data_IF_440350507973
#
_entry.id   IF_440350507973
#
_cell.length_a   1.000
_cell.length_b   1.000
_cell.length_c   1.000
_cell.angle_alpha   90.00
_cell.angle_beta   90.00
_cell.angle_gamma   90.00
#
_symmetry.space_group_name_H-M   'P 1'
#
loop_
_entity.id
_entity.type
_entity.pdbx_description
1 polymer ?
#
# COMPACT_ATOMS: atom_id res chain seq x y z
N UNK A 1 -27.91 0.73 2.77
CA UNK A 1 -26.86 0.93 1.95
C UNK A 1 -26.24 2.31 2.64
N UNK A 2 -27.13 3.49 1.81
CA UNK A 2 -27.08 4.87 2.15
C UNK A 2 -26.93 5.33 3.50
N UNK A 3 -27.58 4.80 4.25
CA UNK A 3 -27.73 5.26 5.65
C UNK A 3 -26.53 4.86 6.14
N UNK A 4 -26.15 3.39 6.29
CA UNK A 4 -24.83 3.06 6.50
C UNK A 4 -23.97 4.11 6.29
N UNK A 5 -23.40 4.22 5.07
CA UNK A 5 -22.13 5.05 4.68
C UNK A 5 -22.32 6.59 4.46
N UNK A 6 -23.86 6.88 4.93
CA UNK A 6 -23.95 8.07 5.77
C UNK A 6 -23.38 8.07 7.34
N UNK A 7 -23.55 7.23 8.27
CA UNK A 7 -23.12 6.85 9.25
C UNK A 7 -21.77 6.71 9.34
N UNK A 8 -21.04 5.90 8.51
CA UNK A 8 -19.64 5.91 8.37
C UNK A 8 -18.93 7.06 7.99
N UNK A 9 -18.99 7.69 6.66
CA UNK A 9 -18.93 9.32 6.83
C UNK A 9 -18.94 10.18 7.73
N UNK A 10 -19.85 10.24 8.54
CA UNK A 10 -19.98 11.47 9.89
C UNK A 10 -19.25 11.01 10.64
N UNK A 11 -19.15 9.83 11.15
CA UNK A 11 -18.00 8.86 11.81
C UNK A 11 -16.83 8.76 11.92
N UNK A 12 -15.81 8.76 10.35
CA UNK A 12 -15.06 9.13 10.04
C UNK A 12 -14.76 11.07 9.86
N UNK A 13 -15.86 11.82 9.78
CA UNK A 13 -15.50 13.37 9.61
C UNK A 13 -15.09 13.39 11.44
N UNK A 14 -15.67 12.66 11.89
CA UNK A 14 -15.69 13.43 13.35
C UNK A 14 -14.46 13.15 14.53
N UNK A 15 -14.14 11.37 13.65
CA UNK A 15 -12.55 10.98 13.86
C UNK A 15 -11.24 11.99 13.01
N UNK A 16 -11.87 12.25 12.08
CA UNK A 16 -10.85 12.83 11.51
C UNK A 16 -10.60 14.43 12.59
N UNK A 17 -11.74 15.47 12.76
CA UNK A 17 -11.19 16.49 13.66
C UNK A 17 -10.72 16.23 14.62
N UNK A 18 -11.26 14.92 15.35
CA UNK A 18 -10.82 14.34 16.98
C UNK A 18 -9.09 14.58 16.78
N UNK A 19 -8.70 13.54 15.17
CA UNK A 19 -7.30 13.65 15.11
C UNK A 19 -6.10 14.76 14.69
N UNK A 20 -6.72 15.72 13.99
CA UNK A 20 -6.26 16.87 14.19
C UNK A 20 -6.05 17.91 14.98
N UNK A 21 -7.13 17.40 15.55
CA UNK A 21 -7.00 18.36 17.38
C UNK A 21 -6.07 18.09 18.09
N UNK A 22 -5.65 16.54 18.16
CA UNK A 22 -4.64 15.61 18.83
C UNK A 22 -3.37 15.84 18.35
N UNK A 23 -3.35 16.35 17.03
CA UNK A 23 -2.17 16.43 16.49
C UNK A 23 -1.59 17.65 16.91
N UNK A 24 -2.51 18.94 16.77
CA UNK A 24 -2.27 20.06 17.01
C UNK A 24 -2.16 20.64 18.51
N UNK A 25 -2.62 19.55 19.27
CA UNK A 25 -2.45 19.55 20.81
C UNK A 25 -1.07 19.48 21.06
N UNK A 26 -0.16 18.16 20.46
CA UNK A 26 0.67 17.41 20.41
C UNK A 26 1.79 18.28 19.92
N UNK A 27 2.07 19.50 18.66
CA UNK A 27 2.39 20.00 18.73
C UNK A 27 2.56 21.51 19.87
N UNK A 28 1.53 21.50 20.58
CA UNK A 28 1.61 23.01 21.73
C UNK A 28 2.05 21.75 22.68
N UNK A 29 2.35 21.28 23.19
CA UNK A 29 2.68 19.96 24.33
C UNK A 29 4.16 20.04 23.90
N UNK A 30 5.00 20.18 22.84
CA UNK A 30 6.26 20.61 22.83
C UNK A 30 6.79 21.08 22.98
N UNK A 31 8.05 21.16 24.28
CA UNK A 31 8.93 21.88 25.43
C UNK A 31 9.63 22.97 24.08
N UNK A 32 9.29 24.07 24.33
CA UNK A 32 9.60 24.97 23.91
C UNK A 32 8.45 25.68 23.06
N UNK A 33 8.82 27.28 22.62
CA UNK A 33 7.89 28.01 21.83
C UNK A 33 8.20 27.16 20.49
N UNK A 34 7.14 27.09 19.77
CA UNK A 34 7.35 25.91 18.26
C UNK A 34 7.84 27.07 17.84
N UNK A 35 7.97 28.74 17.96
CA UNK A 35 8.76 30.18 17.56
C UNK A 35 10.02 30.05 17.75
N UNK A 36 10.76 29.07 19.16
CA UNK A 36 11.85 29.07 19.29
C UNK A 36 12.44 28.25 18.57
N UNK A 37 11.74 26.87 18.46
CA UNK A 37 12.90 26.13 17.40
C UNK A 37 12.61 26.26 16.34
N UNK A 38 12.06 27.01 15.42
CA UNK A 38 11.40 27.67 14.47
C UNK A 38 12.89 28.72 14.07
N UNK A 39 12.67 29.53 14.77
CA UNK A 39 13.83 30.81 14.84
C UNK A 39 14.97 30.83 15.13
N UNK A 40 15.59 29.51 16.23
CA UNK A 40 16.75 29.13 16.66
C UNK A 40 17.29 28.54 15.60
N UNK A 41 17.21 28.38 14.49
CA UNK A 41 18.26 27.66 12.87
C UNK A 41 18.60 29.00 12.91
N UNK A 42 20.31 29.22 12.53
CA UNK A 42 20.91 30.33 12.17
C UNK A 42 21.04 30.33 10.95
N UNK A 43 20.41 29.13 10.22
CA UNK A 43 20.68 29.39 8.66
C UNK A 43 19.82 29.59 8.04
N UNK A 44 18.49 29.71 8.59
CA UNK A 44 17.33 30.37 8.03
C UNK A 44 17.10 32.10 8.05
N UNK A 45 17.34 33.21 7.08
CA UNK A 45 17.67 34.42 7.16
C UNK A 45 16.35 34.99 8.38
N UNK A 46 16.34 35.94 8.88
CA UNK A 46 15.59 36.73 10.12
C UNK A 46 14.20 36.80 9.55
N UNK A 47 14.31 37.94 7.96
CA UNK A 47 13.03 37.92 7.47
C UNK A 47 11.95 36.71 6.91
N UNK A 48 12.44 35.76 6.50
CA UNK A 48 11.73 34.58 6.57
C UNK A 48 11.23 34.30 7.57
N UNK A 49 12.20 33.88 8.92
CA UNK A 49 11.26 33.73 9.94
C UNK A 49 10.38 34.81 10.84
N UNK A 50 10.41 36.14 10.20
CA UNK A 50 9.28 36.51 10.64
C UNK A 50 7.80 36.44 10.01
N UNK A 51 8.76 36.11 8.28
CA UNK A 51 7.06 35.72 7.43
C UNK A 51 6.59 34.59 7.59
N UNK A 52 7.18 33.36 7.88
CA UNK A 52 6.31 32.22 8.42
C UNK A 52 6.09 32.53 9.85
N UNK A 53 6.74 33.23 10.75
CA UNK A 53 6.13 33.52 12.16
C UNK A 53 4.53 34.12 11.77
N UNK A 54 4.26 34.77 10.91
CA UNK A 54 3.03 35.38 10.86
C UNK A 54 2.33 34.76 9.64
N UNK A 55 2.44 33.99 8.76
CA UNK A 55 2.22 33.29 8.25
C UNK A 55 1.70 32.04 8.78
N UNK A 56 1.90 31.35 9.84
CA UNK A 56 1.66 30.48 10.69
C UNK A 56 0.62 31.54 11.41
N UNK A 57 0.43 32.10 12.09
CA UNK A 57 -0.07 32.95 12.99
C UNK A 57 0.36 32.42 14.13
N UNK A 58 1.50 32.70 14.31
CA UNK A 58 2.13 31.96 16.16
C UNK A 58 1.87 33.41 17.38
N UNK A 59 1.50 34.63 16.75
CA UNK A 59 1.55 35.85 17.30
C UNK A 59 0.00 35.88 17.49
N UNK A 60 -1.35 34.88 17.00
CA UNK A 60 -2.72 35.05 17.44
C UNK A 60 -3.02 34.08 19.04
N UNK A 61 -4.09 34.58 19.42
CA UNK A 61 -4.80 34.13 20.36
C UNK A 61 -4.35 31.92 19.79
N UNK A 62 -4.92 31.11 20.68
CA UNK A 62 -4.64 29.68 20.71
C UNK A 62 -5.77 29.22 19.29
N UNK A 63 -6.83 29.71 19.92
CA UNK A 63 -8.22 29.20 19.15
C UNK A 63 -7.94 29.80 17.60
N UNK A 64 -7.84 30.83 17.26
CA UNK A 64 -7.42 31.04 16.19
C UNK A 64 -6.42 30.29 15.61
N UNK A 65 -5.01 30.01 16.17
CA UNK A 65 -3.90 28.88 15.72
C UNK A 65 -4.61 27.80 15.60
N UNK A 66 -5.63 27.07 16.53
CA UNK A 66 -6.47 25.97 15.47
C UNK A 66 -7.47 26.04 14.71
N UNK A 67 -8.44 26.94 14.68
CA UNK A 67 -9.11 27.11 13.48
C UNK A 67 -8.11 27.38 12.20
N UNK A 68 -7.11 28.30 12.06
CA UNK A 68 -5.94 28.44 11.39
C UNK A 68 -5.79 27.22 10.98
N UNK A 69 -5.04 26.38 11.47
CA UNK A 69 -4.23 25.08 11.01
C UNK A 69 -5.32 24.43 10.13
N UNK A 70 -7.06 23.58 11.12
CA UNK A 70 -7.62 22.88 10.40
C UNK A 70 -8.38 23.72 9.04
N UNK A 71 -8.26 24.89 8.75
CA UNK A 71 -8.30 25.75 7.88
C UNK A 71 -7.68 25.46 6.37
N UNK A 72 -6.10 26.10 6.80
CA UNK A 72 -4.99 25.81 5.66
C UNK A 72 -4.62 24.27 5.65
N UNK A 73 -4.86 22.86 6.45
CA UNK A 73 -5.34 22.00 6.38
C UNK A 73 -6.13 21.51 4.92
N UNK A 74 -7.41 21.60 5.20
CA UNK A 74 -8.19 21.42 4.15
C UNK A 74 -8.41 22.20 2.73
N UNK A 75 -7.09 23.42 2.83
CA UNK A 75 -6.89 23.91 2.09
C UNK A 75 -5.73 23.48 0.74
N UNK A 76 -5.28 22.93 1.79
CA UNK A 76 -3.60 21.90 1.07
C UNK A 76 -2.34 23.00 1.40
N UNK A 77 -3.08 23.59 2.02
CA UNK A 77 -1.69 24.95 2.95
C UNK A 77 -0.68 24.62 3.88
N UNK A 78 -0.04 23.59 3.56
CA UNK A 78 0.46 22.71 5.11
C UNK A 78 1.82 23.44 5.21
N UNK A 79 2.11 24.59 4.87
CA UNK A 79 3.39 25.40 4.74
C UNK A 79 4.50 25.06 3.98
N UNK A 80 5.64 25.69 4.01
CA UNK A 80 7.10 25.70 3.77
C UNK A 80 7.78 24.27 4.76
N UNK A 81 8.49 23.32 3.62
CA UNK A 81 9.48 22.60 5.12
C UNK A 81 11.12 24.02 5.10
N UNK A 82 11.09 23.68 6.49
CA UNK A 82 12.20 24.11 6.96
C UNK A 82 13.44 23.43 6.59
N UNK A 83 13.53 22.30 6.39
CA UNK A 83 15.17 21.22 6.12
C UNK A 83 14.94 21.22 4.53
N UNK A 84 14.12 21.70 3.68
CA UNK A 84 14.08 21.55 2.18
C UNK A 84 13.59 23.02 1.90
N UNK A 85 13.97 24.10 2.56
CA UNK A 85 13.18 25.54 1.88
C UNK A 85 13.58 25.70 0.57
N UNK A 86 12.79 26.82 -0.54
CA UNK A 86 11.75 27.01 -0.10
C UNK A 86 10.58 25.91 -0.31
N UNK A 87 10.76 24.45 -0.34
CA UNK A 87 9.67 23.75 -0.86
C UNK A 87 8.48 23.49 0.05
N UNK A 88 7.20 23.10 -0.58
CA UNK A 88 6.14 23.09 0.47
C UNK A 88 6.19 21.91 0.44
N UNK A 89 5.31 21.56 1.70
CA UNK A 89 5.14 20.71 2.60
C UNK A 89 3.91 19.68 1.35
N UNK A 90 3.40 20.29 0.91
CA UNK A 90 2.21 19.63 -0.15
C UNK A 90 2.93 18.82 -0.87
N UNK A 91 3.45 19.49 -2.00
CA UNK A 91 4.52 18.80 -2.95
C UNK A 91 5.42 17.84 -2.55
N UNK A 92 5.98 17.94 -1.29
CA UNK A 92 6.96 16.87 -0.78
C UNK A 92 6.07 15.67 -0.69
N UNK A 93 4.53 15.83 0.44
CA UNK A 93 4.22 14.71 0.27
C UNK A 93 3.48 13.94 -0.93
N UNK A 94 2.72 14.53 -1.79
CA UNK A 94 2.07 14.09 -3.16
C UNK A 94 3.23 13.25 -3.90
N UNK A 95 4.57 13.69 -3.38
CA UNK A 95 5.94 12.67 -4.50
C UNK A 95 5.97 12.02 -3.73
N UNK A 96 5.76 11.62 -2.25
CA UNK A 96 6.28 10.52 -1.68
C UNK A 96 5.09 9.29 -1.53
N UNK A 97 3.71 9.88 -1.49
CA UNK A 97 2.57 9.21 -1.38
C UNK A 97 2.44 8.25 -2.32
N UNK A 98 2.68 8.36 -3.71
CA UNK A 98 2.25 7.50 -4.79
C UNK A 98 3.76 6.05 -4.75
N UNK A 99 4.78 6.70 -4.15
CA UNK A 99 5.91 5.34 -4.26
C UNK A 99 5.69 4.26 -2.87
N UNK A 100 5.05 5.13 -1.80
CA UNK A 100 4.53 4.09 -0.59
C UNK A 100 3.51 3.51 -0.96
N UNK A 101 2.30 4.08 -1.78
CA UNK A 101 0.87 3.23 -1.68
C UNK A 101 1.42 2.29 -3.38
N UNK A 102 2.26 2.50 -3.59
CA UNK A 102 2.85 1.32 -4.86
C UNK A 102 3.51 -0.11 -4.32
N UNK A 103 4.52 0.54 -3.48
CA UNK A 103 5.22 -0.57 -2.86
C UNK A 103 4.28 -1.55 -2.12
N UNK A 104 3.73 -0.72 -1.33
CA UNK A 104 2.94 -2.03 0.13
C UNK A 104 1.35 -2.33 -0.38
N UNK A 105 0.95 -1.43 -1.76
CA UNK A 105 0.11 -2.28 -2.42
C UNK A 105 0.34 -3.52 -2.95
N UNK A 106 1.59 -3.38 -3.98
CA UNK A 106 2.05 -4.49 -5.08
C UNK A 106 2.40 -5.48 -3.95
N UNK A 107 3.37 -5.35 -2.98
CA UNK A 107 3.58 -6.10 -2.28
C UNK A 107 2.61 -7.12 -1.43
N UNK A 108 0.82 -6.69 -0.91
CA UNK A 108 0.35 -7.22 -0.63
C UNK A 108 -0.93 -7.42 -1.00
N UNK A 109 -1.25 -7.12 -2.84
CA UNK A 109 -1.66 -7.73 -3.11
C UNK A 109 -1.11 -8.94 -4.18
N UNK A 110 0.56 -9.06 -4.27
CA UNK A 110 1.07 -10.40 -5.04
C UNK A 110 0.96 -11.41 -3.67
N UNK A 111 1.72 -10.94 -2.51
CA UNK A 111 1.50 -12.10 -1.12
C UNK A 111 0.11 -12.92 -1.43
N UNK A 112 -1.25 -12.14 -0.93
CA UNK A 112 -2.07 -12.53 -1.34
C UNK A 112 -3.04 -13.00 -1.96
N UNK A 113 -2.87 -13.25 -3.46
CA UNK A 113 -2.56 -14.02 -4.70
C UNK A 113 -1.68 -14.92 -4.71
N UNK A 114 -0.57 -14.98 -4.28
CA UNK A 114 0.47 -16.14 -4.64
C UNK A 114 -0.06 -17.04 -3.02
N UNK A 115 -0.52 -16.25 -1.83
CA UNK A 115 -0.78 -16.74 -0.57
C UNK A 115 -1.69 -17.60 -1.27
N UNK A 116 -2.59 -17.17 -1.43
CA UNK A 116 -4.21 -17.94 -1.91
C UNK A 116 -3.72 -19.12 -2.63
N UNK A 117 -2.86 -19.01 -3.58
CA UNK A 117 -3.05 -20.14 -4.51
C UNK A 117 -2.15 -21.21 -4.00
N UNK A 118 -1.18 -20.94 -3.28
CA UNK A 118 -0.39 -22.10 -2.41
C UNK A 118 -1.26 -22.74 -1.05
N UNK A 119 -1.64 -21.71 -0.58
CA UNK A 119 -2.52 -22.33 0.64
C UNK A 119 -3.73 -23.47 0.05
N UNK A 120 -4.23 -23.10 -0.98
CA UNK A 120 -5.35 -23.83 -1.28
C UNK A 120 -4.69 -25.56 -1.85
N UNK A 121 -3.48 -24.70 -2.65
CA UNK A 121 -2.52 -26.58 -3.12
C UNK A 121 -2.22 -27.12 -2.46
N UNK A 122 -1.39 -26.97 -0.90
CA UNK A 122 -1.17 -27.43 -0.10
C UNK A 122 -2.04 -28.36 0.88
N UNK A 123 -3.35 -27.65 1.02
CA UNK A 123 -4.75 -28.05 1.72
C UNK A 123 -5.09 -29.59 1.44
N UNK A 124 -5.39 -29.00 -0.31
CA UNK A 124 -5.36 -30.32 -0.97
C UNK A 124 -4.67 -31.42 -1.01
N UNK A 125 -3.34 -31.24 -1.06
CA UNK A 125 -2.30 -32.10 -1.11
C UNK A 125 -2.08 -32.82 0.51
N UNK A 126 -2.54 -32.42 1.31
CA UNK A 126 -2.38 -33.12 2.61
C UNK A 126 -1.82 -34.29 3.19
N UNK A 127 -1.18 -34.13 3.51
CA UNK A 127 0.11 -35.24 3.77
C UNK A 127 1.25 -35.44 2.57
N UNK A 128 1.31 -34.41 1.99
CA UNK A 128 2.76 -34.77 1.02
C UNK A 128 3.86 -33.82 2.16
N UNK A 129 5.09 -34.41 1.61
CA UNK A 129 6.74 -33.83 2.28
C UNK A 129 6.45 -32.53 1.82
N UNK A 130 6.31 -31.82 0.65
CA UNK A 130 5.91 -30.67 0.26
C UNK A 130 4.77 -29.78 1.39
N UNK A 131 4.00 -30.37 1.70
CA UNK A 131 2.62 -29.44 2.63
C UNK A 131 3.72 -29.14 3.76
N UNK A 132 4.53 -29.98 4.63
CA UNK A 132 5.04 -30.29 5.57
C UNK A 132 6.18 -28.52 5.20
N UNK A 133 7.39 -28.89 4.58
CA UNK A 133 8.32 -27.57 3.72
C UNK A 133 7.26 -26.18 3.73
N UNK A 134 6.49 -25.75 3.31
CA UNK A 134 5.76 -25.27 3.09
C UNK A 134 4.65 -24.37 4.18
N UNK A 135 4.62 -25.49 5.33
CA UNK A 135 3.64 -24.63 6.53
C UNK A 135 4.95 -24.33 7.39
N UNK A 136 6.23 -25.23 7.36
CA UNK A 136 7.77 -24.23 8.02
C UNK A 136 8.10 -22.92 7.88
N UNK A 137 7.86 -23.25 6.16
CA UNK A 137 8.55 -21.94 5.73
C UNK A 137 7.32 -21.08 5.64
N UNK A 138 5.88 -21.39 5.71
CA UNK A 138 5.01 -20.02 6.50
C UNK A 138 5.13 -19.35 7.52
N UNK A 139 5.64 -20.40 8.46
CA UNK A 139 5.51 -19.98 10.36
C UNK A 139 6.66 -19.80 10.30
N UNK A 140 7.48 -19.77 9.33
CA UNK A 140 8.78 -18.82 9.82
C UNK A 140 8.91 -17.52 9.06
N UNK A 141 8.64 -17.17 8.27
CA UNK A 141 7.66 -16.07 6.83
C UNK A 141 7.07 -15.14 8.87
N UNK A 142 6.14 -15.99 8.79
CA UNK A 142 5.03 -14.99 9.74
C UNK A 142 5.80 -14.55 11.07
N UNK A 143 6.47 -15.32 11.59
CA UNK A 143 7.40 -14.91 12.52
C UNK A 143 8.76 -14.30 12.74
N UNK A 144 9.08 -14.61 11.73
CA UNK A 144 10.63 -13.76 11.39
C UNK A 144 10.02 -12.06 11.94
N UNK A 145 11.21 -11.91 12.66
CA UNK A 145 11.79 -10.13 13.13
C UNK A 145 11.73 -9.51 11.69
N UNK A 146 10.84 -9.13 11.46
CA UNK A 146 10.86 -8.40 10.16
C UNK A 146 11.98 -7.36 9.75
N UNK A 147 12.44 -6.40 10.70
CA UNK A 147 14.01 -5.36 10.22
C UNK A 147 14.95 -6.39 9.76
N UNK A 148 15.60 -7.55 11.10
CA UNK A 148 16.22 -8.38 10.70
C UNK A 148 16.52 -9.23 9.28
N UNK A 149 14.99 -9.69 9.06
CA UNK A 149 14.65 -10.39 7.50
C UNK A 149 15.02 -9.05 6.48
N UNK A 150 14.59 -8.10 6.41
CA UNK A 150 14.52 -7.38 5.49
C UNK A 150 16.51 -6.63 5.45
N UNK A 151 16.68 -6.75 6.56
CA UNK A 151 18.04 -6.73 6.23
C UNK A 151 19.15 -7.62 5.64
N UNK A 152 18.67 -8.95 5.91
CA UNK A 152 19.43 -9.87 5.37
C UNK A 152 19.09 -10.19 4.39
N UNK A 153 17.69 -9.70 3.73
CA UNK A 153 17.61 -10.14 2.23
C UNK A 153 18.13 -9.10 1.33
N UNK A 154 18.33 -7.69 1.70
CA UNK A 154 19.24 -6.66 1.45
C UNK A 154 20.71 -6.80 1.05
N UNK A 155 21.04 -7.27 2.11
CA UNK A 155 22.30 -8.11 2.30
C UNK A 155 22.97 -8.99 1.05
N UNK A 156 22.01 -10.04 1.15
CA UNK A 156 22.59 -11.53 0.61
C UNK A 156 22.07 -10.93 -1.23
N UNK A 157 21.02 -10.30 -1.32
CA UNK A 157 20.38 -10.31 -2.65
C UNK A 157 20.74 -8.57 -3.16
N UNK A 158 21.09 -7.71 -2.45
CA UNK A 158 21.57 -6.74 -2.73
C UNK A 158 22.94 -6.84 -3.00
N UNK A 159 24.04 -6.90 -1.46
CA UNK A 159 25.07 -6.91 -1.83
C UNK A 159 25.67 -8.16 -2.07
N UNK A 160 25.97 -9.66 -1.20
CA UNK A 160 26.39 -10.36 -1.74
C UNK A 160 26.27 -11.01 -2.98
N UNK A 161 25.28 -10.87 -3.61
CA UNK A 161 24.62 -11.32 -4.85
C UNK A 161 24.72 -10.56 -6.34
N UNK A 162 25.02 -9.06 -5.71
CA UNK A 162 24.34 -7.92 -6.56
C UNK A 162 23.12 -8.41 -7.67
N UNK A 163 22.49 -8.60 -7.20
CA UNK A 163 21.13 -8.93 -8.21
C UNK A 163 20.37 -7.90 -7.84
N UNK A 164 19.86 -7.18 -6.71
CA UNK A 164 19.27 -6.12 -6.84
C UNK A 164 19.76 -4.66 -6.46
N UNK A 165 19.70 -3.49 -6.63
CA UNK A 165 19.85 -2.36 -6.00
C UNK A 165 20.00 -2.57 -4.04
N UNK A 166 20.86 -1.37 -3.74
CA UNK A 166 20.95 -1.53 -2.04
C UNK A 166 20.16 -0.30 -2.01
N UNK A 167 18.81 -0.55 -2.03
CA UNK A 167 17.92 0.48 -1.67
C UNK A 167 18.11 1.76 -2.80
N UNK A 168 17.42 2.54 -2.33
CA UNK A 168 16.97 3.90 -3.03
C UNK A 168 15.73 3.62 -4.33
N UNK A 169 15.63 4.96 -4.81
CA UNK A 169 14.49 4.68 -5.89
C UNK A 169 14.71 4.53 -7.37
N UNK A 170 16.29 5.34 -7.35
CA UNK A 170 16.78 5.29 -8.66
C UNK A 170 18.06 5.34 -8.58
N UNK A 171 18.93 5.08 -9.42
CA UNK A 171 20.31 4.84 -10.24
C UNK A 171 20.74 6.51 -10.01
N UNK A 172 21.08 7.11 -9.58
CA UNK A 172 21.53 8.02 -9.43
C UNK A 172 22.25 8.86 -10.57
N UNK A 173 23.49 7.51 -10.82
CA UNK A 173 24.27 8.11 -12.01
C UNK A 173 23.49 7.56 -13.15
N UNK A 174 23.01 6.67 -13.68
CA UNK A 174 21.81 6.66 -15.04
C UNK A 174 21.08 7.71 -15.01
N UNK A 175 20.71 8.66 -14.29
CA UNK A 175 19.89 9.92 -14.08
C UNK A 175 20.16 11.16 -14.16
N UNK A 176 21.34 11.24 -13.99
CA UNK A 176 22.24 12.24 -14.21
C UNK A 176 22.31 12.85 -16.07
N UNK A 177 22.02 13.94 -16.32
CA UNK A 177 21.45 14.19 -17.18
C UNK A 177 20.08 13.56 -18.24
N UNK A 178 19.75 13.02 -17.35
CA UNK A 178 18.30 12.37 -18.01
C UNK A 178 17.11 13.84 -18.52
N UNK A 179 16.74 13.13 -19.99
CA UNK A 179 15.61 13.64 -19.91
C UNK A 179 14.33 14.02 -19.70
N UNK A 180 14.10 13.32 -18.59
CA UNK A 180 12.82 12.43 -17.90
C UNK A 180 13.67 12.95 -16.47
N UNK A 181 11.73 13.19 -15.55
CA UNK A 181 12.20 12.95 -14.61
C UNK A 181 11.56 12.25 -13.68
N UNK A 182 12.21 11.48 -12.87
CA UNK A 182 11.99 10.13 -12.04
C UNK A 182 10.46 10.21 -11.42
N UNK A 183 9.60 11.37 -10.86
CA UNK A 183 8.64 11.44 -10.45
C UNK A 183 7.49 11.62 -11.48
N UNK A 184 7.70 11.99 -12.76
CA UNK A 184 6.67 12.38 -13.86
C UNK A 184 6.80 10.90 -14.64
N UNK A 185 7.76 10.03 -14.61
CA UNK A 185 7.79 8.67 -15.00
C UNK A 185 7.51 7.66 -14.51
N UNK A 186 7.57 7.79 -13.05
CA UNK A 186 6.69 6.86 -12.40
C UNK A 186 5.14 6.95 -11.85
N UNK A 187 4.61 8.26 -12.28
CA UNK A 187 3.39 8.84 -12.37
C UNK A 187 2.68 8.16 -13.80
N UNK A 188 3.47 8.20 -14.79
CA UNK A 188 2.83 7.61 -16.03
C UNK A 188 3.22 5.96 -16.04
N UNK A 189 4.07 5.32 -15.09
CA UNK A 189 4.04 3.89 -15.01
C UNK A 189 2.85 3.57 -13.99
N UNK A 190 2.46 4.09 -13.52
CA UNK A 190 1.40 3.97 -12.38
C UNK A 190 0.16 4.13 -13.40
N UNK A 191 0.12 4.93 -14.17
CA UNK A 191 -1.30 5.53 -14.79
C UNK A 191 -1.59 4.19 -16.06
N UNK A 192 -0.30 3.99 -16.65
CA UNK A 192 -0.46 2.81 -17.73
C UNK A 192 -0.76 1.71 -16.70
N UNK A 193 -0.32 0.90 -15.55
CA UNK A 193 -1.28 -0.25 -14.60
C UNK A 193 -2.75 0.20 -14.56
N UNK A 194 -2.72 1.41 -14.06
CA UNK A 194 -4.20 1.64 -14.07
C UNK A 194 -5.02 1.26 -15.40
N UNK A 195 -4.78 1.94 -16.31
CA UNK A 195 -5.60 2.11 -17.52
C UNK A 195 -5.49 0.79 -18.24
N UNK A 196 -4.32 -0.26 -18.04
CA UNK A 196 -4.35 -1.65 -18.76
C UNK A 196 -5.46 -2.44 -17.83
N UNK A 197 -5.50 -1.96 -16.61
CA UNK A 197 -6.43 -3.03 -15.54
C UNK A 197 -7.60 -2.54 -15.79
N UNK A 198 -8.08 -1.25 -16.23
CA UNK A 198 -9.49 -0.84 -16.66
C UNK A 198 -9.75 -1.31 -17.47
N UNK A 199 -9.28 -1.29 -18.99
CA UNK A 199 -9.40 -2.49 -19.99
C UNK A 199 -9.68 -3.57 -19.88
N UNK A 200 -8.50 -4.65 -19.23
CA UNK A 200 -8.81 -5.82 -18.28
C UNK A 200 -10.54 -6.10 -18.02
N UNK A 201 -10.34 -5.48 -17.11
CA UNK A 201 -11.70 -5.44 -16.05
C UNK A 201 -13.01 -5.30 -16.73
N UNK A 202 -12.92 -4.22 -17.84
CA UNK A 202 -14.04 -4.02 -19.27
C UNK A 202 -13.95 -5.37 -19.86
N UNK A 203 -13.29 -5.64 -20.68
CA UNK A 203 -13.06 -6.50 -21.33
C UNK A 203 -13.32 -7.90 -20.70
N UNK A 204 -12.84 -8.19 -19.39
CA UNK A 204 -13.39 -9.05 -18.65
C UNK A 204 -14.92 -9.09 -18.34
N UNK A 205 -15.57 -8.29 -17.94
CA UNK A 205 -17.05 -8.40 -17.80
C UNK A 205 -17.74 -8.70 -19.34
N UNK A 206 -17.29 -7.91 -20.34
CA UNK A 206 -17.94 -8.07 -21.86
C UNK A 206 -17.72 -9.81 -21.99
N UNK A 207 -16.46 -10.29 -21.69
CA UNK A 207 -16.16 -11.48 -22.09
C UNK A 207 -17.45 -12.23 -21.14
N UNK A 208 -17.50 -12.26 -20.26
CA UNK A 208 -18.50 -13.00 -18.73
C UNK A 208 -20.39 -12.42 -19.24
N UNK A 209 -20.83 -11.59 -19.97
CA UNK A 209 -21.68 -11.04 -20.93
C UNK A 209 -22.13 -11.79 -22.33
N UNK A 210 -21.20 -12.08 -22.79
CA UNK A 210 -21.35 -12.50 -24.19
C UNK A 210 -21.37 -14.17 -24.70
N UNK A 211 -19.74 -14.59 -23.55
CA UNK A 211 -19.88 -15.85 -23.82
C UNK A 211 -20.89 -16.94 -23.20
N UNK A 212 -21.33 -17.74 -23.98
CA UNK A 212 -22.48 -18.63 -23.65
C UNK A 212 -21.38 -19.91 -22.81
N UNK A 213 -20.67 -19.94 -22.93
CA UNK A 213 -20.09 -21.44 -22.37
C UNK A 213 -19.07 -21.13 -21.37
N UNK A 214 -18.73 -21.60 -20.46
CA UNK A 214 -17.80 -21.19 -19.10
C UNK A 214 -16.09 -21.47 -19.33
N UNK A 215 -16.01 -22.79 -20.11
CA UNK A 215 -15.02 -23.52 -20.67
C UNK A 215 -14.09 -21.42 -21.48
N UNK A 216 -15.21 -21.63 -22.70
CA UNK A 216 -14.83 -20.30 -23.43
C UNK A 216 -14.79 -19.02 -22.79
N UNK A 217 -14.76 -18.70 -21.76
CA UNK A 217 -15.08 -17.50 -21.16
C UNK A 217 -13.68 -17.65 -20.08
N UNK A 218 -13.12 -18.27 -19.40
CA UNK A 218 -12.08 -18.77 -19.09
C UNK A 218 -10.98 -18.53 -19.77
N UNK A 219 -10.65 -19.25 -20.84
CA UNK A 219 -9.75 -18.73 -21.85
C UNK A 219 -9.94 -17.69 -22.28
N UNK A 220 -10.80 -17.12 -22.40
CA UNK A 220 -10.95 -15.80 -23.60
C UNK A 220 -10.12 -15.02 -21.81
N UNK A 221 -10.69 -14.86 -21.06
CA UNK A 221 -10.30 -14.10 -20.13
C UNK A 221 -8.65 -14.10 -19.41
N UNK A 222 -8.14 -15.57 -19.50
CA UNK A 222 -7.03 -15.90 -19.76
C UNK A 222 -6.01 -15.19 -20.71
N UNK A 223 -6.65 -15.62 -21.73
CA UNK A 223 -5.89 -14.55 -23.04
C UNK A 223 -6.45 -12.79 -22.87
N UNK A 224 -7.08 -12.20 -22.41
CA UNK A 224 -7.45 -10.85 -22.40
C UNK A 224 -6.26 -10.55 -21.32
N UNK A 225 -5.99 -11.40 -20.44
CA UNK A 225 -4.88 -10.89 -18.94
C UNK A 225 -3.52 -11.54 -19.91
N UNK A 226 -3.33 -12.30 -20.17
CA UNK A 226 -1.54 -12.22 -21.24
C UNK A 226 -1.85 -10.96 -22.37
N UNK A 227 -2.73 -10.95 -23.09
CA UNK A 227 -2.52 -9.66 -24.29
C UNK A 227 -2.56 -8.02 -23.06
N UNK A 228 -3.29 -7.92 -22.25
CA UNK A 228 -3.15 -6.41 -21.33
C UNK A 228 -1.85 -6.65 -20.48
N UNK A 229 -1.09 -7.86 -20.06
CA UNK A 229 0.47 -7.69 -19.40
C UNK A 229 1.44 -7.33 -20.91
N UNK A 230 1.31 -8.18 -21.76
CA UNK A 230 2.02 -8.47 -23.10
C UNK A 230 2.04 -6.94 -23.47
N UNK A 231 0.82 -6.12 -23.88
CA UNK A 231 0.87 -4.89 -24.48
C UNK A 231 1.15 -3.79 -23.05
N UNK A 232 1.43 -3.90 -22.26
CA UNK A 232 2.06 -3.24 -21.25
C UNK A 232 3.71 -2.86 -20.97
N UNK A 233 3.98 -4.85 -21.03
CA UNK A 233 5.34 -4.59 -21.38
C UNK A 233 5.76 -4.28 -22.79
N UNK A 234 5.26 -4.52 -24.08
CA UNK A 234 5.48 -4.10 -25.00
C UNK A 234 5.54 -2.77 -25.34
N UNK A 235 4.31 -1.77 -24.72
CA UNK A 235 4.42 -0.36 -24.55
C UNK A 235 5.60 0.61 -23.86
N UNK A 236 6.13 -0.18 -22.59
CA UNK A 236 7.36 0.52 -22.42
C UNK A 236 8.48 -0.25 -23.02
N UNK A 237 8.85 -1.50 -23.77
CA UNK A 237 9.84 -1.65 -24.20
C UNK A 237 10.17 -0.78 -25.59
N UNK A 238 9.40 -0.08 -26.26
CA UNK A 238 9.22 0.16 -27.10
C UNK A 238 9.34 1.89 -26.91
N UNK A 239 9.53 2.60 -25.29
CA UNK A 239 9.28 3.54 -24.80
C UNK A 239 10.81 4.29 -25.13
N UNK A 240 10.91 5.13 -25.57
CA UNK A 240 12.51 6.03 -25.57
C UNK A 240 12.68 6.06 -23.63
N UNK A 241 11.88 6.19 -22.43
CA UNK A 241 12.24 5.69 -21.47
C UNK A 241 13.04 4.71 -20.71
N UNK A 242 12.80 3.39 -21.75
CA UNK A 242 12.91 2.03 -21.50
C UNK A 242 13.50 1.70 -20.08
N UNK A 243 14.91 2.13 -20.67
CA UNK A 243 16.04 1.99 -19.57
C UNK A 243 16.02 2.49 -17.90
N UNK A 244 14.82 3.76 -17.84
CA UNK A 244 14.95 4.84 -16.77
C UNK A 244 13.31 3.79 -15.90
N UNK A 245 12.60 3.10 -17.06
CA UNK A 245 11.46 2.28 -16.41
C UNK A 245 11.97 1.02 -15.79
N UNK A 246 13.07 0.52 -16.51
CA UNK A 246 13.31 -0.82 -15.74
C UNK A 246 14.61 -0.49 -15.09
N UNK A 247 15.39 0.91 -14.52
CA UNK A 247 15.64 1.06 -13.31
C UNK A 247 14.75 1.23 -12.17
N UNK A 248 13.80 2.01 -12.44
CA UNK A 248 12.73 1.78 -11.30
C UNK A 248 12.17 0.94 -10.61
N UNK A 249 11.84 -0.35 -11.90
CA UNK A 249 10.93 -1.17 -11.59
C UNK A 249 12.13 -2.47 -10.59
N UNK A 250 13.28 -2.18 -11.11
CA UNK A 250 14.25 -3.31 -10.39
C UNK A 250 14.84 -2.70 -8.96
N UNK A 251 14.65 -1.45 -8.49
CA UNK A 251 14.56 -0.98 -7.07
C UNK A 251 13.51 -1.14 -6.39
N UNK A 252 12.21 -1.32 -6.95
CA UNK A 252 10.99 -1.55 -6.55
C UNK A 252 11.00 -3.05 -6.10
N UNK A 253 11.76 -3.98 -6.87
CA UNK A 253 11.51 -5.12 -6.73
C UNK A 253 11.89 -5.88 -5.44
N UNK A 254 13.03 -5.34 -4.91
CA UNK A 254 13.64 -6.43 -3.62
C UNK A 254 12.73 -5.91 -2.08
N UNK A 255 12.37 -4.49 -2.18
CA UNK A 255 11.30 -3.86 -1.10
C UNK A 255 10.08 -5.07 -1.17
N UNK A 256 9.27 -5.03 -2.39
CA UNK A 256 8.23 -5.39 -2.42
C UNK A 256 8.55 -7.51 -2.57
N UNK A 257 9.50 -7.79 -2.87
CA UNK A 257 9.80 -8.92 -2.69
C UNK A 257 9.54 -9.29 -1.04
N UNK A 258 10.53 -8.72 -0.39
CA UNK A 258 10.91 -8.98 0.99
C UNK A 258 9.26 -8.81 2.17
N UNK A 259 8.87 -7.66 1.49
CA UNK A 259 7.54 -7.28 2.53
C UNK A 259 6.33 -8.39 2.16
N UNK A 260 6.50 -8.57 0.51
CA UNK A 260 5.40 -9.64 0.08
C UNK A 260 5.70 -11.22 0.81
N UNK A 261 6.97 -11.29 0.57
CA UNK A 261 7.00 -12.86 1.53
C UNK A 261 6.67 -13.08 2.94
N UNK A 262 6.66 -12.10 4.01
CA UNK A 262 6.38 -11.96 5.14
C UNK A 262 4.73 -12.28 4.91
N UNK A 263 3.96 -11.40 4.46
CA UNK A 263 2.26 -11.31 4.23
C UNK A 263 1.67 -12.61 3.28
N UNK A 264 2.84 -13.18 2.61
CA UNK A 264 2.56 -14.02 2.00
C UNK A 264 2.65 -15.33 2.99
N UNK A 265 3.11 -15.55 4.02
CA UNK A 265 3.43 -16.55 4.40
C UNK A 265 2.11 -16.94 6.09
N UNK A 266 2.17 -15.31 6.04
CA UNK A 266 0.68 -15.61 6.85
C UNK A 266 -0.99 -15.89 6.11
N UNK A 267 -0.67 -15.28 4.74
CA UNK A 267 -1.45 -15.62 3.84
C UNK A 267 -2.12 -16.79 3.53
N UNK A 268 -0.62 -17.95 3.41
CA UNK A 268 -0.96 -19.14 2.81
C UNK A 268 -1.30 -19.11 4.19
N UNK A 269 -1.15 -19.62 5.57
CA UNK A 269 -1.87 -20.40 6.55
C UNK A 269 -3.29 -20.20 6.68
N UNK A 270 -3.41 -19.34 6.38
CA UNK A 270 -4.95 -18.84 6.58
C UNK A 270 -5.71 -19.48 5.75
N UNK A 271 -5.21 -19.26 4.47
CA UNK A 271 -6.15 -19.73 3.28
C UNK A 271 -5.91 -21.39 3.47
N UNK A 272 -4.35 -21.75 4.13
CA UNK A 272 -4.64 -23.80 4.62
C UNK A 272 -6.24 -23.88 5.67
N UNK A 273 -5.68 -23.14 6.50
CA UNK A 273 -6.62 -23.87 7.58
C UNK A 273 -8.21 -23.50 6.92
N UNK A 274 -8.58 -22.12 6.35
CA UNK A 274 -10.09 -22.33 5.90
C UNK A 274 -10.31 -22.96 4.57
N UNK A 275 -9.32 -23.49 4.03
CA UNK A 275 -9.84 -24.57 2.98
C UNK A 275 -10.14 -26.09 3.81
N UNK A 276 -8.69 -26.52 4.65
CA UNK A 276 -9.40 -27.60 5.69
C UNK A 276 -10.45 -27.74 6.15
N UNK A 277 -11.06 -26.46 6.59
CA UNK A 277 -12.57 -26.65 7.28
C UNK A 277 -13.53 -26.67 6.55
N UNK A 278 -13.30 -26.05 5.44
CA UNK A 278 -14.63 -26.08 4.65
C UNK A 278 -14.14 -27.31 3.79
N UNK A 279 -13.53 -27.97 3.22
CA UNK A 279 -13.32 -29.72 2.65
C UNK A 279 -14.22 -30.88 3.50
N UNK A 280 -14.56 -30.08 5.17
CA UNK A 280 -15.26 -31.07 5.72
C UNK A 280 -16.58 -31.10 5.95
N UNK A 281 -16.68 -30.03 4.95
CA UNK A 281 -18.65 -29.58 4.95
C UNK A 281 -19.48 -30.77 4.11
N UNK A 282 -20.52 -30.91 4.71
CA UNK A 282 -21.70 -31.98 3.98
C UNK A 282 -21.64 -31.82 2.36
N UNK A 283 -21.80 -30.60 1.80
CA UNK A 283 -21.78 -30.26 0.24
C UNK A 283 -20.41 -30.38 -0.44
N UNK A 284 -19.20 -30.75 0.41
CA UNK A 284 -18.51 -31.35 -0.64
C UNK A 284 -18.18 -32.43 -0.68
N UNK A 285 -18.98 -33.52 0.35
CA UNK A 285 -19.69 -34.82 0.46
C UNK A 285 -20.68 -35.16 -0.75
N UNK A 286 -20.93 -34.19 -1.24
CA UNK A 286 -22.56 -34.55 -1.83
C UNK A 286 -21.70 -33.91 -3.29
N UNK A 287 -20.65 -33.18 -3.15
CA UNK A 287 -19.75 -33.12 -4.73
C UNK A 287 -18.86 -34.25 -5.33
N UNK A 288 -18.81 -34.29 -4.33
CA UNK A 288 -17.66 -36.06 -4.45
C UNK A 288 -18.80 -37.46 -4.85
N UNK A 289 -19.84 -36.91 -4.44
CA UNK A 289 -20.80 -38.15 -4.65
C UNK A 289 -22.00 -38.48 -6.24
N UNK A 290 -21.26 -37.02 -6.63
CA UNK A 290 -21.88 -36.87 -8.00
C UNK A 290 -21.21 -37.02 -8.51
N UNK A 291 -20.01 -37.30 -8.44
CA UNK A 291 -19.13 -37.60 -9.32
C UNK A 291 -18.15 -36.25 -9.86
N UNK A 292 -17.96 -35.44 -9.24
CA UNK A 292 -17.67 -34.06 -9.57
C UNK A 292 -15.90 -34.42 -9.85
N UNK A 293 -15.28 -33.77 -10.65
CA UNK A 293 -13.73 -33.98 -10.60
C UNK A 293 -13.22 -32.86 -9.30
N UNK A 294 -11.91 -33.43 -9.07
CA UNK A 294 -11.48 -33.14 -7.91
C UNK A 294 -11.10 -31.16 -8.31
N UNK A 295 -10.54 -31.24 -8.78
CA UNK A 295 -10.23 -29.34 -9.80
C UNK A 295 -11.15 -28.80 -9.66
N UNK A 296 -12.66 -28.88 -9.91
CA UNK A 296 -13.38 -28.59 -9.92
C UNK A 296 -14.34 -28.47 -8.20
N UNK A 297 -14.26 -29.37 -7.68
CA UNK A 297 -14.32 -29.57 -6.02
C UNK A 297 -13.44 -28.55 -5.35
N UNK A 298 -12.42 -28.36 -5.84
CA UNK A 298 -11.53 -27.88 -4.73
C UNK A 298 -11.63 -26.06 -5.20
N UNK A 299 -11.36 -25.85 -6.55
CA UNK A 299 -11.78 -24.42 -7.12
C UNK A 299 -12.62 -23.73 -7.16
N UNK A 300 -13.59 -24.68 -7.43
CA UNK A 300 -15.07 -23.98 -7.25
C UNK A 300 -15.89 -24.25 -6.05
N UNK A 301 -16.56 -25.11 -5.40
CA UNK A 301 -16.95 -25.19 -4.26
C UNK A 301 -16.31 -24.98 -3.16
N UNK A 302 -14.57 -25.32 -2.81
CA UNK A 302 -14.69 -25.21 -1.36
C UNK A 302 -13.45 -24.07 -1.39
N UNK A 303 -12.51 -23.91 -2.35
CA UNK A 303 -12.18 -22.43 -2.64
C UNK A 303 -12.81 -21.05 -2.80
N UNK A 304 -14.20 -21.25 -3.14
CA UNK A 304 -15.18 -20.16 -2.77
C UNK A 304 -15.63 -19.63 -1.55
N UNK A 305 -15.68 -20.41 -1.00
CA UNK A 305 -16.20 -20.32 0.67
C UNK A 305 -14.85 -19.98 1.41
N UNK A 306 -13.75 -20.40 1.36
CA UNK A 306 -12.45 -20.46 1.63
C UNK A 306 -11.93 -19.25 1.82
N UNK A 307 -12.46 -18.35 0.71
CA UNK A 307 -11.91 -17.49 0.25
C UNK A 307 -12.12 -15.94 1.03
N UNK A 308 -13.31 -16.17 2.07
CA UNK A 308 -14.09 -15.52 2.75
C UNK A 308 -13.46 -15.22 4.28
N UNK A 309 -12.80 -15.55 4.68
CA UNK A 309 -11.36 -14.96 5.67
C UNK A 309 -10.54 -14.36 5.13
N UNK A 310 -10.18 -14.94 3.85
CA UNK A 310 -9.01 -14.26 2.98
C UNK A 310 -9.23 -13.16 2.41
N UNK A 311 -10.54 -12.87 2.13
CA UNK A 311 -11.01 -11.68 1.34
C UNK A 311 -11.00 -10.70 2.76
N UNK A 312 -11.47 -11.14 3.78
CA UNK A 312 -11.64 -10.24 5.05
C UNK A 312 -10.19 -9.73 5.54
N UNK A 313 -9.08 -10.48 5.95
CA UNK A 313 -7.50 -10.42 5.99
C UNK A 313 -7.30 -9.41 4.70
N UNK A 314 -7.54 -9.67 3.48
CA UNK A 314 -7.16 -8.62 2.33
C UNK A 314 -7.43 -7.10 2.48
N UNK A 315 -8.99 -7.19 3.22
CA UNK A 315 -9.66 -5.86 3.15
C UNK A 315 -8.72 -5.45 4.59
N UNK A 316 -8.47 -6.05 5.85
CA UNK A 316 -7.61 -5.38 6.42
C UNK A 316 -6.46 -4.52 6.03
N UNK A 317 -5.68 -5.65 5.28
CA UNK A 317 -4.25 -5.40 4.99
C UNK A 317 -4.19 -3.94 4.47
N UNK A 318 -5.04 -3.73 3.41
CA UNK A 318 -5.30 -2.82 2.50
C UNK A 318 -5.42 -1.69 3.26
N UNK A 319 -6.22 -1.71 4.33
CA UNK A 319 -6.03 -0.70 5.34
C UNK A 319 -4.77 -0.26 5.79
N UNK A 320 -4.17 -0.87 6.12
CA UNK A 320 -2.79 -0.65 6.69
C UNK A 320 -1.69 -0.18 5.90
N UNK A 321 -1.86 -0.40 4.25
CA UNK A 321 -0.78 -0.77 3.46
C UNK A 321 -0.93 1.36 3.45
N UNK A 322 -1.93 2.16 3.20
CA UNK A 322 -2.02 3.14 3.59
C UNK A 322 -1.48 3.99 4.58
N UNK A 323 -1.24 3.57 5.69
CA UNK A 323 -0.39 4.19 7.00
C UNK A 323 0.83 3.84 6.58
N UNK A 324 1.50 3.20 5.21
CA UNK A 324 3.01 3.12 5.17
C UNK A 324 3.53 2.25 6.29
N UNK A 325 5.05 2.35 5.85
CA UNK A 325 6.10 1.32 6.68
C UNK A 325 7.15 2.18 6.70
N UNK A 326 7.51 3.06 8.14
CA UNK A 326 8.65 3.74 8.04
C UNK A 326 10.05 2.89 8.34
N UNK A 327 9.65 1.57 9.05
CA UNK A 327 11.09 0.43 8.87
C UNK A 327 11.44 -0.15 7.56
N UNK A 328 10.50 -0.32 6.52
CA UNK A 328 10.42 -0.99 5.39
C UNK A 328 11.39 0.44 4.66
N UNK A 329 10.40 1.55 4.65
CA UNK A 329 11.38 2.72 3.72
C UNK A 329 12.23 2.75 3.97
N UNK A 330 12.98 2.83 5.59
CA UNK A 330 14.32 3.03 6.05
C UNK A 330 15.44 2.25 5.79
N UNK A 331 15.08 0.79 5.82
CA UNK A 331 16.13 0.17 5.22
C UNK A 331 16.56 0.05 4.02
N UNK A 332 15.14 0.03 3.21
CA UNK A 332 15.25 0.00 1.53
C UNK A 332 15.87 1.61 0.94
N UNK A 333 15.92 2.95 1.88
CA UNK A 333 16.13 4.14 1.89
C UNK A 333 15.15 4.56 0.67
N UNK A 334 14.10 3.77 0.66
CA UNK A 334 12.86 3.80 -0.01
C UNK A 334 12.45 5.53 0.04
N UNK A 335 12.36 6.29 -0.94
CA UNK A 335 11.81 8.05 -0.70
C UNK A 335 10.25 7.98 -0.49
N UNK A 336 9.78 7.15 0.35
CA UNK A 336 8.32 6.77 0.95
C UNK A 336 7.40 7.93 1.71
N UNK A 337 6.47 7.92 2.39
CA UNK A 337 5.82 9.04 3.38
C UNK A 337 6.45 8.95 4.65
N UNK A 338 6.60 7.61 5.05
CA UNK A 338 7.03 7.02 6.53
C UNK A 338 8.66 7.12 6.33
N UNK A 339 9.60 7.19 5.54
CA UNK A 339 10.85 8.04 5.16
C UNK A 339 10.66 9.12 5.47
N UNK A 340 10.22 9.90 5.34
CA UNK A 340 9.83 11.25 4.86
C UNK A 340 9.73 12.05 6.18
N UNK A 341 8.60 11.27 6.75
CA UNK A 341 8.21 11.66 8.43
C UNK A 341 9.51 11.67 9.45
N UNK A 342 10.26 10.33 9.22
CA UNK A 342 11.03 10.03 10.03
C UNK A 342 12.65 11.18 9.68
N UNK A 343 12.60 11.44 8.63
CA UNK A 343 13.33 12.68 8.20
C UNK A 343 13.39 13.68 8.92
N UNK A 344 11.98 14.30 8.80
CA UNK A 344 11.23 15.47 8.98
C UNK A 344 11.75 15.39 10.73
N UNK A 345 11.05 14.66 11.73
CA UNK A 345 11.47 14.52 13.08
C UNK A 345 12.54 14.45 13.32
N UNK A 346 13.61 14.21 12.49
CA UNK A 346 14.87 13.37 13.03
C UNK A 346 15.90 15.06 13.00
N UNK A 347 15.27 16.06 12.10
CA UNK A 347 16.02 17.12 11.68
C UNK A 347 14.94 18.47 12.39
N UNK A 348 14.01 18.00 12.67
CA UNK A 348 13.19 19.01 13.87
C UNK A 348 12.48 20.08 12.46
N UNK A 349 12.09 19.29 11.71
CA UNK A 349 11.09 19.65 10.58
C UNK A 349 9.84 20.24 10.60
N UNK A 350 9.13 20.34 11.86
CA UNK A 350 7.93 20.32 12.15
C UNK A 350 6.76 20.56 11.69
N UNK A 351 6.75 21.17 10.22
CA UNK A 351 5.94 21.60 9.22
C UNK A 351 5.66 20.23 8.43
N UNK A 352 6.68 19.93 8.21
CA UNK A 352 6.95 18.64 7.10
C UNK A 352 6.47 17.08 7.97
N UNK A 353 6.78 17.32 9.57
CA UNK A 353 6.33 16.39 10.00
C UNK A 353 4.75 15.89 10.35
N UNK A 354 4.39 17.31 10.69
CA UNK A 354 3.04 17.33 11.02
C UNK A 354 1.79 17.48 9.48
N UNK A 355 2.87 17.78 8.57
CA UNK A 355 1.97 17.41 7.40
C UNK A 355 1.79 16.13 6.85
N UNK A 356 2.67 15.47 7.33
CA UNK A 356 3.04 13.95 6.85
C UNK A 356 2.29 13.02 7.73
N UNK A 357 2.71 13.25 8.97
CA UNK A 357 1.42 12.62 10.21
C UNK A 357 0.13 12.94 9.71
N UNK A 358 -0.65 14.08 9.41
CA UNK A 358 -1.76 14.41 9.23
C UNK A 358 -2.15 13.85 7.68
N UNK A 359 -1.28 13.32 6.85
CA UNK A 359 -2.06 13.22 5.44
C UNK A 359 -1.61 11.16 6.09
N UNK A 360 -1.05 10.69 6.71
CA UNK A 360 -1.24 9.33 6.86
C UNK A 360 -2.04 9.20 8.00
N UNK A 361 -2.37 9.98 8.59
CA UNK A 361 -3.79 9.86 9.39
C UNK A 361 -5.43 9.66 8.80
N UNK A 362 -5.14 11.08 7.81
CA UNK A 362 -6.67 10.81 6.76
C UNK A 362 -6.37 9.33 6.08
N UNK A 363 -5.29 9.37 4.95
CA UNK A 363 -5.39 7.87 4.24
C UNK A 363 -5.71 6.67 4.83
N UNK A 364 -5.20 6.73 6.59
CA UNK A 364 -5.55 5.69 7.69
C UNK A 364 -6.94 5.49 7.37
N UNK A 365 -7.89 6.80 7.78
CA UNK A 365 -8.66 6.72 7.47
C UNK A 365 -9.73 6.48 6.30
N UNK A 366 -9.18 7.16 5.72
CA UNK A 366 -10.02 6.37 4.11
C UNK A 366 -9.73 5.01 3.73
N UNK A 367 -8.38 4.62 4.30
CA UNK A 367 -8.03 3.02 4.10
C UNK A 367 -9.44 1.90 4.74
N UNK A 368 -9.88 2.67 6.18
CA UNK A 368 -10.89 1.84 7.03
C UNK A 368 -12.32 2.20 6.29
N UNK A 369 -12.42 3.60 5.61
CA UNK A 369 -13.61 3.50 5.06
C UNK A 369 -13.89 2.53 3.95
N UNK A 370 -12.84 2.70 2.95
CA UNK A 370 -12.88 1.45 2.00
C UNK A 370 -12.73 0.13 2.64
N UNK A 371 -12.28 -0.36 3.33
CA UNK A 371 -12.46 -1.34 4.12
C UNK A 371 -14.20 -1.70 4.37
N UNK A 372 -14.58 -1.06 4.83
CA UNK A 372 -16.12 -1.32 5.43
C UNK A 372 -16.69 -0.76 4.41
N UNK A 373 -16.60 -0.47 3.07
CA UNK A 373 -17.57 -0.60 1.89
C UNK A 373 -17.37 -1.66 1.39
N UNK A 374 -15.98 -2.52 1.64
CA UNK A 374 -15.75 -3.42 0.81
C UNK A 374 -16.50 -5.06 1.63
N UNK A 375 -16.42 -4.78 3.12
CA UNK A 375 -17.01 -5.31 3.68
C UNK A 375 -18.48 -5.14 3.45
N UNK A 376 -19.21 -4.51 3.48
CA UNK A 376 -20.44 -3.84 2.98
C UNK A 376 -20.96 -5.05 1.72
N UNK A 377 -19.65 -4.80 0.58
CA UNK A 377 -20.10 -5.81 -0.64
C UNK A 377 -19.84 -6.71 -0.79
N UNK A 378 -19.16 -7.63 -0.18
CA UNK A 378 -18.47 -8.87 0.31
C UNK A 378 -19.08 -9.81 1.07
N UNK A 379 -19.99 -9.25 2.06
CA UNK A 379 -20.54 -9.81 2.91
C UNK A 379 -21.98 -9.20 3.25
N UNK A 380 -23.06 -10.14 2.07
CA UNK A 380 -24.41 -9.52 2.77
C UNK A 380 -25.14 -9.46 4.06
N UNK A 381 -24.62 -10.62 4.82
CA UNK A 381 -25.41 -10.39 6.48
C UNK A 381 -25.38 -9.22 7.07
N UNK A 382 -24.23 -8.55 6.50
CA UNK A 382 -23.95 -6.41 7.52
C UNK A 382 -24.87 -5.69 6.87
N UNK A 383 -25.91 -5.86 5.62
CA UNK A 383 -26.73 -5.36 5.17
C UNK A 383 -28.29 -4.89 5.77
N UNK A 384 -28.27 -6.24 6.92
CA UNK A 384 -29.44 -6.12 7.78
C UNK A 384 -29.30 -5.90 9.16
N UNK A 385 -28.35 -5.13 9.47
CA UNK A 385 -28.07 -4.26 11.14
C UNK A 385 -28.29 -2.79 10.83
#
# INVERSE_FOLDING_TARGET
>A
MFKFLLGRLTQMAILFVVFLSLVWLMLQAMPGDISDTLIGDPTIPRSVRLELRESLGLNQPLHVQYLTFITNFFRGEMGVSFSRYPQEVSALLWNALPRTLVLFLTATLLAFWLGFKTGKLIAWRRGAASEHGLIVSGIFLQTVFYPWFAIVMLWTFGFAMGWFPIGRFIDARLWQGSPFQANNLFFQMILSVIVVSAIFGIGRYLVGRYARDLLTQSRLSQGLGFLSIGALVLFWWLHPAQVYVVDIAHHTMLPVITLGLVTFGATMLLTRSSMLETLGEDYILTARAKGLPDSVIRDRHAARNALLPVTTSLVLALSFVIGGGIVTETIFSWPGMGLLFLQAINVSDIPLAVGALSITGVLALVGHLVADILYALLDPRIRVA
#
